data_IF_070887658114
#
_entry.id   IF_070887658114
#
_cell.length_a   1.000
_cell.length_b   1.000
_cell.length_c   1.000
_cell.angle_alpha   90.00
_cell.angle_beta   90.00
_cell.angle_gamma   90.00
#
_symmetry.space_group_name_H-M   'P 1'
#
loop_
_entity.id
_entity.type
_entity.pdbx_description
1 polymer ?
#
# COMPACT_ATOMS: atom_id res chain seq x y z
N UNK A 1 -39.09 -4.39 11.19
CA UNK A 1 -37.71 -5.15 11.77
C UNK A 1 -37.48 -5.72 10.47
N UNK A 2 -36.17 -5.50 9.73
CA UNK A 2 -35.24 -6.01 8.82
C UNK A 2 -34.13 -6.44 9.33
N UNK A 3 -33.18 -7.63 8.59
CA UNK A 3 -32.31 -7.62 9.14
C UNK A 3 -31.01 -7.15 7.74
N UNK A 4 -29.82 -6.96 8.48
CA UNK A 4 -28.42 -6.07 7.87
C UNK A 4 -28.10 -7.73 7.23
N UNK A 5 -27.82 -7.75 5.68
CA UNK A 5 -27.18 -8.74 5.15
C UNK A 5 -25.91 -8.89 6.27
N UNK A 6 -25.79 -10.39 6.10
CA UNK A 6 -24.14 -10.47 6.91
C UNK A 6 -23.03 -10.40 6.05
N UNK A 7 -22.77 -10.42 4.75
CA UNK A 7 -22.09 -10.85 3.91
C UNK A 7 -20.67 -9.68 4.19
N UNK A 8 -21.06 -8.50 4.70
CA UNK A 8 -19.79 -7.29 4.73
C UNK A 8 -18.74 -7.54 5.77
N UNK A 9 -19.58 -8.35 6.79
CA UNK A 9 -18.64 -8.57 8.07
C UNK A 9 -17.10 -9.10 7.40
N UNK A 10 -17.15 -10.23 7.27
CA UNK A 10 -16.11 -11.15 6.41
C UNK A 10 -14.72 -10.39 6.66
N UNK A 11 -14.85 -9.65 5.47
CA UNK A 11 -13.76 -9.07 4.50
C UNK A 11 -13.07 -7.87 5.71
N UNK A 12 -13.70 -7.76 6.69
CA UNK A 12 -13.23 -6.93 7.61
C UNK A 12 -12.16 -7.39 8.49
N UNK A 13 -12.18 -8.63 8.84
CA UNK A 13 -11.17 -8.84 9.67
C UNK A 13 -10.03 -9.75 9.14
N UNK A 14 -10.13 -10.86 8.32
CA UNK A 14 -8.89 -11.29 7.64
C UNK A 14 -8.48 -11.08 7.45
N UNK A 15 -8.92 -10.16 5.90
CA UNK A 15 -7.88 -9.32 5.11
C UNK A 15 -6.98 -8.29 5.84
N UNK A 16 -7.47 -7.35 6.84
CA UNK A 16 -7.01 -6.08 7.38
C UNK A 16 -5.73 -7.30 8.59
N UNK A 17 -5.95 -8.53 8.94
CA UNK A 17 -4.87 -8.52 9.75
C UNK A 17 -3.86 -9.46 9.02
N UNK A 18 -4.02 -9.95 8.03
CA UNK A 18 -3.20 -10.74 6.77
C UNK A 18 -2.06 -9.45 5.87
N UNK A 19 -2.96 -8.47 5.81
CA UNK A 19 -2.65 -7.40 4.61
C UNK A 19 -1.18 -7.07 5.53
N UNK A 20 -0.74 -6.48 6.78
CA UNK A 20 0.66 -6.29 7.44
C UNK A 20 1.55 -7.23 6.89
N UNK A 21 1.40 -8.37 6.95
CA UNK A 21 2.54 -9.54 6.47
C UNK A 21 2.80 -9.39 4.85
N UNK A 22 1.78 -9.45 3.87
CA UNK A 22 2.01 -9.36 2.64
C UNK A 22 2.71 -7.65 2.40
N UNK A 23 1.91 -7.16 3.14
CA UNK A 23 2.49 -5.61 3.12
C UNK A 23 4.00 -5.46 3.37
N UNK A 24 4.74 -6.32 4.45
CA UNK A 24 6.02 -6.59 4.57
C UNK A 24 7.11 -6.67 3.59
N UNK A 25 6.32 -7.53 2.71
CA UNK A 25 7.37 -7.47 1.62
C UNK A 25 7.25 -6.56 0.29
N UNK A 26 6.40 -5.87 0.68
CA UNK A 26 6.22 -4.46 -0.28
C UNK A 26 7.22 -3.33 0.46
N UNK A 27 7.19 -3.28 1.96
CA UNK A 27 7.38 -2.19 2.33
C UNK A 27 9.09 -1.41 2.01
N UNK A 28 9.56 -2.82 1.75
CA UNK A 28 10.87 -3.08 1.02
C UNK A 28 10.95 -1.95 -0.11
N UNK A 29 9.59 -1.90 -0.70
CA UNK A 29 9.49 -1.07 -1.84
C UNK A 29 8.90 0.35 -1.56
N UNK A 30 8.06 0.44 -0.28
CA UNK A 30 7.84 1.85 0.02
C UNK A 30 9.02 2.91 0.69
N UNK A 31 10.29 2.63 -0.16
CA UNK A 31 11.16 3.66 0.56
C UNK A 31 10.96 5.20 -0.51
N UNK A 32 10.71 6.05 -0.18
CA UNK A 32 10.05 6.92 -0.47
C UNK A 32 10.93 8.13 -1.47
N UNK A 33 11.77 7.25 -1.79
CA UNK A 33 12.96 7.69 -3.01
C UNK A 33 12.59 8.35 -4.45
N UNK A 34 11.54 8.22 -4.86
CA UNK A 34 11.15 8.33 -6.28
C UNK A 34 9.44 9.32 -6.02
N UNK A 35 9.25 10.29 -6.67
CA UNK A 35 7.92 10.42 -7.04
C UNK A 35 7.54 11.91 -8.22
N UNK A 36 8.43 11.42 -9.68
CA UNK A 36 8.56 12.44 -10.60
C UNK A 36 9.23 12.26 -11.77
N UNK A 37 9.49 12.80 -12.72
CA UNK A 37 8.87 13.91 -13.68
C UNK A 37 9.08 13.62 -15.16
N UNK A 38 10.60 14.39 -15.43
CA UNK A 38 11.21 13.99 -16.08
C UNK A 38 12.64 14.98 -16.32
N UNK A 39 13.66 14.40 -17.63
CA UNK A 39 13.88 13.50 -18.75
C UNK A 39 14.98 13.15 -18.65
N UNK A 40 16.43 13.86 -19.33
CA UNK A 40 17.08 13.02 -19.72
C UNK A 40 18.46 12.93 -19.03
N UNK A 41 19.68 12.34 -18.58
CA UNK A 41 20.81 11.37 -19.74
C UNK A 41 21.85 10.58 -19.38
N UNK A 42 22.73 9.57 -19.60
CA UNK A 42 21.84 8.35 -20.58
C UNK A 42 23.13 7.05 -20.15
N UNK A 43 23.82 6.46 -21.30
CA UNK A 43 24.26 5.01 -20.94
C UNK A 43 25.79 4.52 -20.68
N UNK A 44 25.94 3.32 -19.96
CA UNK A 44 26.61 2.60 -20.35
C UNK A 44 27.24 0.91 -19.73
N UNK A 45 27.22 0.01 -20.27
CA UNK A 45 26.51 -1.45 -20.13
C UNK A 45 27.36 -2.33 -19.17
N UNK A 46 26.41 -3.01 -18.41
CA UNK A 46 26.67 -4.44 -17.81
C UNK A 46 27.96 -5.11 -17.32
N UNK A 47 27.49 -5.98 -16.58
CA UNK A 47 28.47 -7.18 -15.78
C UNK A 47 28.09 -7.82 -14.94
N UNK A 48 28.74 -8.74 -14.72
CA UNK A 48 27.79 -10.33 -14.07
C UNK A 48 28.90 -10.01 -12.31
N UNK A 49 28.27 -11.23 -11.44
CA UNK A 49 28.34 -11.03 -9.78
C UNK A 49 30.00 -11.88 -9.64
N UNK A 50 30.83 -10.92 -9.52
CA UNK A 50 32.57 -11.06 -8.73
C UNK A 50 31.39 -10.97 -7.36
N UNK A 51 32.69 -11.14 -6.45
CA UNK A 51 32.93 -11.30 -5.28
C UNK A 51 32.68 -9.28 -4.95
N UNK A 52 31.61 -8.87 -4.74
CA UNK A 52 31.16 -7.39 -5.30
C UNK A 52 32.22 -6.76 -3.97
N UNK A 53 32.83 -5.61 -4.13
CA UNK A 53 33.38 -4.50 -4.04
C UNK A 53 32.42 -3.59 -3.54
N UNK A 54 32.61 -3.67 -1.36
CA UNK A 54 31.61 -2.98 -1.27
C UNK A 54 30.77 -1.34 -1.64
N UNK A 55 29.73 -1.75 -1.92
CA UNK A 55 28.88 -0.36 -2.74
C UNK A 55 28.95 1.18 -2.22
N UNK A 56 29.25 2.36 -3.02
CA UNK A 56 29.78 3.93 -2.36
C UNK A 56 27.80 3.78 -1.91
N UNK A 57 26.73 4.68 -1.36
CA UNK A 57 25.82 4.95 -0.78
C UNK A 57 25.09 5.06 -2.10
N UNK A 58 25.81 6.15 -3.02
CA UNK A 58 24.78 5.97 -4.48
C UNK A 58 24.98 5.03 -5.45
N UNK A 59 26.46 4.07 -5.06
CA UNK A 59 26.09 3.03 -6.16
C UNK A 59 25.28 1.81 -5.60
N UNK A 60 25.04 2.08 -4.31
CA UNK A 60 24.09 0.86 -3.87
C UNK A 60 22.46 1.27 -4.17
N UNK A 61 22.01 2.44 -3.70
CA UNK A 61 20.84 2.71 -4.72
C UNK A 61 20.74 3.28 -5.84
N UNK A 62 21.77 3.26 -6.93
CA UNK A 62 21.53 2.65 -8.10
C UNK A 62 21.60 0.99 -8.73
N UNK A 63 22.04 0.29 -8.11
CA UNK A 63 21.86 -0.92 -7.55
C UNK A 63 20.55 -1.89 -7.62
N UNK A 64 19.88 -0.95 -6.43
CA UNK A 64 18.81 -1.42 -6.25
C UNK A 64 17.74 -0.91 -7.35
N UNK A 65 17.51 0.60 -7.92
CA UNK A 65 16.84 1.02 -8.96
C UNK A 65 17.37 0.39 -10.42
N UNK A 66 18.15 -0.07 -10.57
CA UNK A 66 18.21 -0.51 -11.95
C UNK A 66 17.79 -2.18 -11.85
N UNK A 67 17.78 -2.82 -10.38
CA UNK A 67 16.96 -3.85 -10.65
C UNK A 67 15.73 -3.91 -10.49
N UNK A 68 14.94 -2.90 -9.94
CA UNK A 68 13.68 -2.62 -9.85
C UNK A 68 13.22 -2.01 -11.30
N UNK A 69 13.72 -1.95 -12.18
CA UNK A 69 13.71 -1.42 -13.51
C UNK A 69 13.72 -2.59 -14.45
N UNK A 70 15.11 -3.71 -14.39
CA UNK A 70 15.22 -4.39 -14.60
C UNK A 70 14.08 -6.08 -14.53
N UNK A 71 13.30 -5.66 -13.22
CA UNK A 71 12.27 -6.74 -13.24
C UNK A 71 12.92 -8.14 -12.55
N UNK A 72 13.99 -7.52 -11.74
CA UNK A 72 14.95 -8.37 -10.63
C UNK A 72 14.86 -7.72 -9.66
N UNK A 73 13.68 -7.86 -8.42
CA UNK A 73 13.47 -8.26 -7.79
C UNK A 73 14.24 -8.42 -6.01
N UNK A 74 15.15 -8.99 -6.78
CA UNK A 74 16.18 -9.85 -5.64
C UNK A 74 17.19 -8.58 -5.05
N UNK A 75 17.23 -7.56 -6.11
CA UNK A 75 18.01 -6.44 -6.15
C UNK A 75 17.47 -5.82 -4.65
N UNK A 76 16.17 -5.64 -4.54
CA UNK A 76 15.67 -4.96 -3.07
C UNK A 76 15.79 -5.91 -1.75
N UNK A 77 16.08 -7.30 -2.00
CA UNK A 77 16.44 -7.79 -1.39
C UNK A 77 17.64 -7.78 -0.68
N UNK A 78 18.94 -7.81 -1.85
CA UNK A 78 20.08 -7.86 -1.54
C UNK A 78 20.49 -6.36 -1.23
N UNK A 79 19.82 -5.09 -1.06
CA UNK A 79 20.27 -4.21 -0.70
C UNK A 79 20.38 -4.01 1.06
N UNK A 80 19.06 -5.00 1.62
CA UNK A 80 19.05 -5.17 3.16
C UNK A 80 19.93 -5.92 3.69
N UNK A 81 20.55 -5.00 4.44
CA UNK A 81 21.28 -5.49 6.04
C UNK A 81 21.09 -7.15 6.10
N UNK A 82 22.25 -8.02 6.19
CA UNK A 82 21.79 -9.08 6.32
C UNK A 82 20.92 -9.84 7.80
N UNK A 83 21.08 -8.54 8.89
CA UNK A 83 19.77 -8.90 10.54
C UNK A 83 18.29 -8.74 9.41
N UNK A 84 18.71 -7.41 8.88
CA UNK A 84 17.24 -7.20 8.34
C UNK A 84 16.70 -7.80 7.21
N UNK A 85 17.31 -8.85 6.77
CA UNK A 85 16.52 -9.94 6.13
C UNK A 85 16.50 -10.93 6.94
N UNK A 86 17.32 -11.52 7.97
CA UNK A 86 16.88 -12.71 9.18
C UNK A 86 15.42 -12.01 9.94
N UNK A 87 15.24 -10.46 10.09
CA UNK A 87 13.38 -10.19 10.82
C UNK A 87 12.61 -10.92 9.82
N UNK A 88 12.91 -10.16 8.51
CA UNK A 88 11.62 -10.47 7.66
C UNK A 88 11.58 -12.02 7.46
N UNK A 89 12.78 -12.87 7.06
CA UNK A 89 12.73 -14.26 7.48
C UNK A 89 11.79 -14.65 8.31
N UNK A 90 12.71 -13.98 9.72
CA UNK A 90 12.06 -15.02 10.96
C UNK A 90 10.38 -14.55 11.20
N UNK A 91 10.26 -13.37 11.05
CA UNK A 91 9.04 -13.19 11.01
C UNK A 91 7.85 -13.80 10.42
N UNK A 92 8.38 -14.22 9.15
CA UNK A 92 7.43 -15.12 8.36
C UNK A 92 7.43 -16.51 9.04
N UNK A 93 8.62 -17.01 9.40
CA UNK A 93 8.72 -18.52 10.05
C UNK A 93 7.84 -18.50 11.20
N UNK A 94 8.05 -17.37 12.47
CA UNK A 94 7.21 -17.11 13.71
C UNK A 94 5.61 -17.31 13.32
N UNK A 95 4.90 -16.47 12.25
CA UNK A 95 3.87 -16.61 11.77
C UNK A 95 3.36 -17.89 11.87
N UNK A 96 4.14 -18.31 10.68
CA UNK A 96 4.09 -19.82 10.26
C UNK A 96 3.92 -21.27 11.36
N UNK A 97 4.42 -20.84 12.91
CA UNK A 97 4.59 -21.57 13.80
C UNK A 97 3.03 -21.15 14.35
N UNK A 98 2.93 -20.02 14.49
CA UNK A 98 1.38 -19.70 14.96
C UNK A 98 -0.11 -19.95 14.59
N UNK A 99 -0.17 -20.36 13.03
CA UNK A 99 -1.19 -20.23 12.44
C UNK A 99 -1.90 -21.44 12.07
N UNK A 100 -2.98 -21.62 12.19
CA UNK A 100 -3.51 -23.27 12.07
C UNK A 100 -3.41 -23.48 10.20
N UNK A 101 -3.17 -24.52 9.61
CA UNK A 101 -2.65 -24.91 8.55
C UNK A 101 -4.05 -25.28 7.63
N UNK A 102 -5.13 -25.43 8.32
CA UNK A 102 -6.24 -25.93 7.80
C UNK A 102 -6.92 -24.58 7.33
N UNK A 103 -6.74 -23.56 7.83
CA UNK A 103 -7.69 -21.89 7.95
C UNK A 103 -6.48 -21.46 6.71
N UNK A 104 -4.78 -21.92 6.82
CA UNK A 104 -4.18 -20.85 5.74
C UNK A 104 -3.94 -21.64 4.83
N UNK A 105 -4.23 -23.08 4.05
CA UNK A 105 -3.55 -23.62 3.34
C UNK A 105 -5.23 -23.39 2.72
N UNK A 106 -6.22 -23.22 3.26
CA UNK A 106 -7.95 -23.43 2.42
C UNK A 106 -8.03 -22.22 2.10
N UNK A 107 -6.99 -21.15 2.75
CA UNK A 107 -7.37 -19.74 2.11
C UNK A 107 -7.06 -19.87 0.75
N UNK A 108 -5.24 -20.32 0.68
CA UNK A 108 -4.86 -20.29 -0.34
C UNK A 108 -5.45 -21.31 -1.89
N UNK A 109 -6.04 -22.27 -1.38
CA UNK A 109 -6.26 -23.29 -2.04
C UNK A 109 -7.51 -22.11 -3.21
N UNK A 110 -8.37 -21.93 -2.26
CA UNK A 110 -9.75 -20.87 -2.63
C UNK A 110 -9.09 -19.64 -3.30
N UNK A 111 -7.91 -19.50 -3.38
CA UNK A 111 -7.36 -18.28 -3.96
C UNK A 111 -6.68 -19.03 -5.40
N UNK A 112 -6.17 -20.08 -5.42
CA UNK A 112 -5.54 -20.63 -6.75
C UNK A 112 -7.33 -21.18 -7.36
N UNK A 113 -8.17 -21.89 -6.78
CA UNK A 113 -9.62 -22.20 -7.72
C UNK A 113 -9.80 -20.66 -8.15
N UNK A 114 -9.58 -19.79 -7.38
CA UNK A 114 -10.51 -18.13 -8.08
C UNK A 114 -9.09 -17.74 -8.90
N UNK A 115 -8.18 -17.77 -9.07
CA UNK A 115 -7.70 -17.30 -9.81
C UNK A 115 -7.28 -18.40 -11.44
N UNK A 116 -7.66 -19.30 -11.46
CA UNK A 116 -8.03 -20.43 -12.52
C UNK A 116 -9.35 -19.86 -12.99
N UNK A 117 -10.61 -19.77 -12.01
CA UNK A 117 -11.75 -19.40 -12.78
C UNK A 117 -11.52 -18.24 -13.47
N UNK A 118 -10.76 -17.59 -12.70
CA UNK A 118 -10.88 -16.23 -13.49
C UNK A 118 -9.86 -16.07 -15.43
N UNK A 119 -8.51 -17.09 -14.87
CA UNK A 119 -8.83 -17.58 -16.18
C UNK A 119 -9.74 -18.56 -17.54
N UNK A 120 -9.88 -19.39 -17.16
CA UNK A 120 -10.80 -20.38 -17.29
C UNK A 120 -12.25 -19.70 -17.93
N UNK A 121 -12.60 -19.02 -17.50
CA UNK A 121 -14.25 -18.06 -17.70
C UNK A 121 -13.94 -16.55 -18.13
N UNK A 122 -13.06 -16.27 -18.64
CA UNK A 122 -12.28 -14.81 -18.84
C UNK A 122 -13.34 -14.32 -19.85
N UNK A 123 -13.84 -15.06 -20.81
CA UNK A 123 -15.14 -14.29 -21.89
C UNK A 123 -16.76 -14.58 -21.23
N UNK A 124 -17.15 -15.37 -20.23
CA UNK A 124 -17.80 -15.23 -19.41
C UNK A 124 -18.39 -13.89 -18.44
N UNK A 125 -16.88 -13.38 -18.26
CA UNK A 125 -16.91 -12.43 -17.07
C UNK A 125 -16.81 -11.04 -18.11
N UNK A 126 -16.14 -10.98 -18.89
CA UNK A 126 -16.07 -9.64 -20.30
C UNK A 126 -17.25 -9.48 -20.48
N UNK A 127 -17.65 -10.71 -21.00
CA UNK A 127 -19.53 -10.54 -21.72
C UNK A 127 -20.59 -10.33 -20.70
N UNK A 128 -20.30 -9.96 -18.92
CA UNK A 128 -21.27 -9.59 -18.30
C UNK A 128 -21.62 -8.49 -18.33
N UNK A 129 -22.82 -7.70 -18.55
CA UNK A 129 -23.25 -6.59 -18.80
C UNK A 129 -22.89 -5.42 -17.17
N UNK A 130 -22.92 -5.94 -16.13
CA UNK A 130 -22.22 -5.15 -15.16
C UNK A 130 -20.96 -4.65 -15.02
N UNK A 131 -20.02 -5.32 -16.18
CA UNK A 131 -18.34 -5.45 -16.60
C UNK A 131 -19.06 -4.42 -17.45
N UNK A 132 -19.46 -4.98 -18.64
CA UNK A 132 -19.70 -3.99 -19.80
C UNK A 132 -20.31 -2.56 -19.80
N UNK A 133 -21.33 -2.24 -18.28
CA UNK A 133 -21.78 -1.13 -18.18
C UNK A 133 -20.74 -0.24 -16.87
N UNK A 134 -19.51 -0.52 -17.07
CA UNK A 134 -18.62 -0.20 -16.23
C UNK A 134 -17.76 1.28 -17.49
N UNK A 135 -17.45 2.97 -16.82
CA UNK A 135 -16.99 3.15 -17.57
C UNK A 135 -15.51 3.05 -18.35
N UNK A 136 -15.11 2.03 -18.74
CA UNK A 136 -13.93 1.96 -19.34
C UNK A 136 -14.15 0.85 -20.56
N UNK A 137 -13.29 0.88 -22.15
CA UNK A 137 -13.49 0.58 -22.88
C UNK A 137 -13.47 -1.21 -23.04
N UNK A 138 -14.27 -2.11 -23.89
CA UNK A 138 -14.37 -3.26 -23.50
C UNK A 138 -12.69 -3.60 -23.90
N UNK A 139 -12.64 -2.88 -24.91
CA UNK A 139 -10.71 -4.07 -24.90
C UNK A 139 -9.86 -3.25 -24.39
N UNK A 140 -10.09 -1.89 -23.63
CA UNK A 140 -9.44 -1.94 -22.65
C UNK A 140 -9.18 -2.89 -21.23
N UNK A 141 -10.53 -3.28 -20.91
CA UNK A 141 -10.76 -4.44 -19.98
C UNK A 141 -10.18 -5.85 -20.22
N UNK A 142 -10.26 -6.04 -21.79
CA UNK A 142 -9.53 -7.39 -22.22
C UNK A 142 -7.99 -7.37 -21.83
N UNK A 143 -7.35 -6.07 -22.53
CA UNK A 143 -6.07 -5.70 -22.20
C UNK A 143 -5.09 -5.92 -20.62
N UNK A 144 -5.82 -5.41 -19.86
CA UNK A 144 -5.98 -5.46 -18.76
C UNK A 144 -6.36 -6.81 -17.61
N UNK A 145 -6.84 -7.43 -18.44
CA UNK A 145 -7.44 -8.70 -17.63
C UNK A 145 -6.00 -9.81 -17.40
N UNK A 146 -5.49 -10.13 -18.54
CA UNK A 146 -4.49 -11.26 -18.28
C UNK A 146 -3.18 -10.39 -16.84
N UNK A 147 -2.47 -9.05 -17.34
CA UNK A 147 -1.66 -8.75 -16.58
C UNK A 147 -2.69 -8.93 -15.31
N UNK A 148 -3.68 -8.58 -14.99
CA UNK A 148 -4.25 -8.51 -13.22
C UNK A 148 -4.17 -10.11 -12.75
N UNK A 149 -4.34 -10.72 -13.77
CA UNK A 149 -4.92 -12.45 -13.39
C UNK A 149 -3.42 -13.16 -13.25
N UNK A 150 -2.91 -12.74 -14.13
CA UNK A 150 -1.10 -13.09 -13.66
C UNK A 150 -0.96 -13.06 -12.23
N UNK A 151 -0.83 -11.45 -11.55
CA UNK A 151 -0.65 -10.83 -10.66
C UNK A 151 -1.41 -12.03 -9.09
N UNK A 152 -2.39 -12.01 -9.55
CA UNK A 152 -3.16 -13.20 -8.35
C UNK A 152 -2.67 -14.32 -8.46
N UNK A 153 -2.60 -14.59 -9.44
CA UNK A 153 -1.67 -16.16 -9.91
C UNK A 153 -0.28 -16.58 -9.25
N UNK A 154 0.57 -15.17 -9.15
CA UNK A 154 1.64 -15.39 -8.97
C UNK A 154 1.92 -15.74 -7.35
N UNK A 155 1.09 -14.64 -6.38
CA UNK A 155 1.29 -14.62 -5.45
C UNK A 155 0.02 -16.16 -5.10
N UNK A 156 -0.91 -16.36 -5.27
CA UNK A 156 -1.99 -17.81 -4.93
C UNK A 156 -1.08 -18.95 -5.25
N UNK A 157 0.33 -19.09 -5.84
CA UNK A 157 1.10 -19.98 -6.13
C UNK A 157 2.57 -19.99 -5.38
N UNK A 158 2.84 -18.91 -4.94
CA UNK A 158 4.27 -18.60 -4.31
C UNK A 158 4.78 -19.10 -3.54
N UNK A 159 5.85 -19.25 -2.93
CA UNK A 159 6.40 -19.77 -1.20
C UNK A 159 5.56 -18.80 -0.15
N UNK A 160 5.05 -18.30 -0.74
CA UNK A 160 3.87 -17.78 0.46
C UNK A 160 2.38 -18.88 0.56
N UNK A 161 2.23 -19.94 -0.77
CA UNK A 161 0.90 -20.32 -0.81
C UNK A 161 0.99 -21.48 0.19
N UNK A 162 1.29 -21.65 0.96
CA UNK A 162 0.83 -23.01 2.16
C UNK A 162 2.10 -23.01 3.63
N UNK A 163 1.51 -23.13 4.49
CA UNK A 163 2.24 -22.86 5.65
C UNK A 163 3.67 -23.85 6.11
N UNK A 164 3.47 -24.30 5.30
CA UNK A 164 4.70 -25.23 5.39
C UNK A 164 5.85 -24.70 4.40
N UNK A 165 5.33 -24.18 3.05
CA UNK A 165 6.46 -23.40 2.37
C UNK A 165 6.88 -22.07 3.23
N UNK A 166 5.98 -21.39 4.04
CA UNK A 166 5.92 -20.57 5.04
C UNK A 166 7.29 -20.57 6.35
N UNK A 167 7.06 -21.38 6.56
CA UNK A 167 7.93 -22.42 7.95
C UNK A 167 9.22 -22.12 7.51
N UNK A 168 9.95 -22.13 5.95
CA UNK A 168 10.99 -21.90 5.46
C UNK A 168 11.02 -21.24 4.15
N UNK A 169 10.74 -19.77 4.62
CA UNK A 169 10.41 -18.62 3.64
C UNK A 169 11.52 -18.27 3.90
N UNK A 170 12.12 -17.86 1.86
CA UNK A 170 13.13 -17.33 1.97
C UNK A 170 13.02 -15.66 1.05
N UNK A 171 13.25 -14.63 1.39
CA UNK A 171 12.54 -13.05 0.90
C UNK A 171 13.56 -12.44 -0.44
N UNK A 172 14.84 -13.17 -0.59
CA UNK A 172 15.49 -13.57 -1.51
C UNK A 172 15.10 -14.44 -2.87
N UNK A 173 14.79 -15.54 -2.46
CA UNK A 173 13.94 -16.43 -3.28
C UNK A 173 12.58 -16.19 -3.83
N UNK A 174 11.67 -15.35 -2.80
CA UNK A 174 10.48 -15.34 -3.39
C UNK A 174 10.67 -13.79 -4.57
N UNK A 175 11.25 -12.93 -4.04
CA UNK A 175 11.57 -11.86 -4.49
C UNK A 175 12.49 -11.76 -6.30
N UNK A 176 13.51 -12.95 -6.22
CA UNK A 176 14.03 -13.84 -7.52
C UNK A 176 12.61 -14.37 -8.34
N UNK A 177 11.54 -14.90 -8.04
CA UNK A 177 10.87 -15.62 -8.56
C UNK A 177 9.56 -15.01 -8.47
N UNK A 178 8.68 -15.04 -7.11
CA UNK A 178 7.11 -14.18 -7.83
C UNK A 178 7.66 -13.25 -7.43
N UNK A 179 8.20 -11.91 -7.36
CA UNK A 179 8.59 -10.68 -7.19
C UNK A 179 8.67 -9.90 -8.65
N UNK A 180 10.19 -11.08 -9.02
CA UNK A 180 10.02 -10.98 -10.77
C UNK A 180 8.81 -11.15 -11.69
N UNK A 181 7.96 -11.84 -11.56
CA UNK A 181 6.63 -12.08 -12.23
C UNK A 181 5.65 -10.97 -11.88
N UNK A 182 5.64 -10.23 -10.56
CA UNK A 182 4.59 -9.28 -10.28
C UNK A 182 5.48 -7.85 -10.75
N UNK A 183 6.71 -7.76 -10.80
CA UNK A 183 7.21 -7.05 -11.21
C UNK A 183 6.76 -6.82 -13.23
N UNK A 184 6.81 -7.83 -13.32
CA UNK A 184 6.81 -8.46 -15.15
C UNK A 184 5.08 -7.96 -15.15
N UNK A 185 4.30 -7.94 -14.30
CA UNK A 185 3.10 -7.84 -14.74
C UNK A 185 2.41 -6.42 -14.06
N UNK A 186 3.10 -6.00 -13.05
CA UNK A 186 2.90 -4.29 -12.66
C UNK A 186 3.22 -3.47 -13.61
N UNK A 187 4.46 -3.72 -14.82
CA UNK A 187 5.13 -2.93 -15.71
C UNK A 187 4.08 -3.05 -16.80
N UNK A 188 3.51 -4.24 -17.33
CA UNK A 188 2.81 -4.66 -18.25
C UNK A 188 1.33 -3.76 -18.04
N UNK A 189 0.93 -3.71 -16.88
CA UNK A 189 -0.61 -2.93 -16.69
C UNK A 189 0.23 -0.91 -16.83
N UNK A 190 1.28 -1.17 -15.95
CA UNK A 190 1.45 0.89 -16.27
C UNK A 190 1.94 0.80 -17.95
N UNK A 191 2.18 0.31 -19.01
CA UNK A 191 2.62 0.27 -20.46
C UNK A 191 1.30 0.21 -20.83
N UNK A 192 -0.31 0.10 -20.27
CA UNK A 192 -1.83 0.55 -20.79
C UNK A 192 -2.28 1.29 -20.06
N UNK A 193 -1.49 1.97 -18.80
CA UNK A 193 -2.06 3.23 -18.65
C UNK A 193 -1.29 4.31 -19.44
N UNK A 194 -2.47 5.38 -20.26
CA UNK A 194 -2.51 5.96 -21.10
C UNK A 194 -1.27 7.15 -20.21
N UNK A 195 -0.05 7.40 -20.98
CA UNK A 195 1.01 8.37 -20.06
C UNK A 195 1.08 10.06 -20.57
N UNK A 196 0.46 10.94 -19.55
CA UNK A 196 0.95 12.27 -20.24
C UNK A 196 1.73 12.44 -21.02
N UNK A 197 0.99 13.66 -22.54
CA UNK A 197 1.75 13.67 -23.56
C UNK A 197 3.21 14.64 -22.61
N UNK A 198 4.64 14.19 -22.97
CA UNK A 198 5.61 14.56 -22.78
C UNK A 198 6.25 13.97 -21.60
N UNK A 199 5.69 13.73 -20.43
CA UNK A 199 6.28 12.80 -19.15
C UNK A 199 6.69 11.52 -19.84
N UNK A 200 7.70 11.37 -19.14
CA UNK A 200 8.74 9.71 -19.24
C UNK A 200 7.85 8.77 -18.54
N UNK A 201 8.02 7.72 -19.30
CA UNK A 201 7.09 5.93 -18.50
C UNK A 201 7.79 5.99 -17.10
N UNK A 202 7.10 5.72 -15.97
CA UNK A 202 7.81 5.13 -14.93
C UNK A 202 9.41 4.56 -15.42
N UNK A 203 9.74 3.42 -15.90
CA UNK A 203 11.03 2.78 -16.45
C UNK A 203 11.77 3.80 -17.10
N UNK A 204 11.23 5.11 -17.94
CA UNK A 204 12.57 5.46 -18.59
C UNK A 204 12.89 6.72 -17.14
N UNK A 205 11.72 7.00 -16.38
CA UNK A 205 11.99 7.64 -14.93
C UNK A 205 13.53 7.22 -13.86
N UNK A 206 13.32 5.71 -13.41
CA UNK A 206 14.12 5.38 -12.99
C UNK A 206 15.37 4.77 -13.76
N UNK A 207 15.42 4.96 -15.48
CA UNK A 207 17.00 4.96 -16.41
C UNK A 207 17.31 5.84 -15.63
N UNK A 208 16.57 7.14 -16.03
CA UNK A 208 17.07 7.87 -15.90
C UNK A 208 17.89 9.03 -14.59
N UNK A 209 17.30 8.58 -13.33
CA UNK A 209 17.28 8.96 -12.09
C UNK A 209 18.81 9.03 -12.05
N UNK A 210 19.48 9.69 -11.53
CA UNK A 210 21.13 10.46 -11.07
C UNK A 210 20.88 10.22 -9.72
N UNK A 211 22.04 9.76 -9.17
CA UNK A 211 22.71 9.46 -7.90
C UNK A 211 23.94 9.64 -7.91
N UNK A 212 24.04 11.13 -6.64
CA UNK A 212 25.55 11.43 -6.16
C UNK A 212 25.59 11.81 -4.87
N UNK A 213 27.21 11.29 -4.62
CA UNK A 213 27.79 11.64 -3.14
C UNK A 213 28.16 13.49 -3.01
N UNK A 214 27.31 13.64 -2.08
CA UNK A 214 27.27 15.13 -1.58
C UNK A 214 28.44 15.28 -0.53
N UNK A 215 28.16 14.58 0.33
CA UNK A 215 28.96 14.30 1.24
C UNK A 215 29.21 12.81 2.05
N UNK A 216 30.65 12.35 2.69
CA UNK A 216 30.56 11.41 3.50
C UNK A 216 31.42 11.67 4.69
N UNK A 217 30.51 11.31 6.23
CA UNK A 217 31.19 11.14 7.24
C UNK A 217 31.46 9.92 7.61
N UNK A 218 32.73 9.04 7.19
CA UNK A 218 32.72 7.94 7.75
C UNK A 218 31.65 6.55 7.58
N UNK A 219 30.82 6.43 8.73
CA UNK A 219 29.62 5.63 8.11
C UNK A 219 28.31 6.27 7.99
N UNK A 220 28.07 7.64 8.09
CA UNK A 220 27.17 8.31 7.25
C UNK A 220 27.66 8.75 5.91
N UNK A 221 26.83 9.09 5.11
CA UNK A 221 26.30 10.19 3.81
C UNK A 221 25.19 10.54 3.65
N UNK A 222 25.17 11.74 2.80
CA UNK A 222 24.29 12.95 2.08
C UNK A 222 24.17 12.51 0.77
N UNK A 223 23.34 11.84 0.25
CA UNK A 223 23.07 11.66 -1.36
C UNK A 223 22.28 12.53 -1.51
N UNK A 224 22.67 13.17 -2.98
CA UNK A 224 21.56 14.10 -3.95
C UNK A 224 20.60 12.75 -5.01
N UNK A 225 19.63 12.56 -4.80
CA UNK A 225 18.36 11.97 -5.76
C UNK A 225 18.50 12.60 -6.90
N UNK A 226 18.51 12.65 -8.11
CA UNK A 226 18.34 13.64 -9.03
C UNK A 226 17.71 12.64 -10.17
N UNK A 227 16.19 12.55 -9.33
CA UNK A 227 15.21 12.05 -10.73
C UNK A 227 15.09 13.21 -11.46
N UNK A 228 14.52 12.48 -12.54
CA UNK A 228 14.21 13.55 -14.30
C UNK A 228 12.78 14.27 -13.61
N UNK A 229 12.99 15.72 -13.45
CA UNK A 229 12.13 16.36 -13.22
C UNK A 229 11.36 16.75 -11.60
N UNK A 230 11.69 15.60 -10.51
CA UNK A 230 11.22 15.95 -9.28
C UNK A 230 12.53 17.31 -9.13
N UNK A 231 11.83 17.94 -8.45
CA UNK A 231 13.17 18.53 -7.75
C UNK A 231 13.84 17.77 -6.66
N UNK A 232 15.28 17.79 -7.43
CA UNK A 232 16.25 16.85 -6.71
C UNK A 232 16.02 17.26 -5.05
N UNK A 233 16.33 16.12 -4.12
CA UNK A 233 16.26 15.33 -2.84
C UNK A 233 17.10 15.69 -2.56
N UNK A 234 17.60 15.38 -1.26
CA UNK A 234 18.93 15.17 -0.40
C UNK A 234 18.11 14.09 0.71
N UNK A 235 18.55 12.57 0.49
CA UNK A 235 18.52 11.79 1.32
C UNK A 235 20.40 11.92 2.52
N UNK A 236 19.74 11.53 3.51
CA UNK A 236 20.89 11.05 4.36
C UNK A 236 20.55 8.93 4.39
N UNK A 237 21.94 9.02 4.40
CA UNK A 237 22.42 7.43 4.13
C UNK A 237 23.59 6.91 5.57
N UNK A 238 22.94 5.94 5.74
CA UNK A 238 23.92 5.15 7.25
C UNK A 238 24.35 3.76 6.71
N UNK A 239 25.80 3.28 7.10
CA UNK A 239 25.97 2.22 6.86
C UNK A 239 26.15 1.38 8.19
N UNK A 240 24.74 0.58 7.38
CA UNK A 240 24.59 -0.90 8.22
C UNK A 240 25.19 -1.90 7.99
N UNK A 241 25.89 -3.07 8.60
CA UNK A 241 26.31 -4.03 8.37
C UNK A 241 27.44 -4.07 6.81
N UNK A 242 28.31 -2.88 6.79
CA UNK A 242 28.92 -3.03 5.05
C UNK A 242 27.71 -2.68 4.00
N UNK A 243 26.43 -1.99 4.23
CA UNK A 243 25.58 -1.90 3.29
C UNK A 243 25.12 -0.61 3.82
N UNK A 244 24.59 0.71 2.47
CA UNK A 244 24.19 1.83 2.73
C UNK A 244 22.81 1.48 2.35
N UNK A 245 22.00 2.40 3.94
CA UNK A 245 20.90 2.27 3.89
C UNK A 245 20.20 3.56 4.41
N UNK A 246 18.89 3.92 3.44
CA UNK A 246 18.40 5.38 3.78
C UNK A 246 18.42 5.22 5.39
N UNK A 247 18.63 6.63 6.33
CA UNK A 247 18.58 6.80 7.21
C UNK A 247 17.25 6.65 8.54
N UNK A 248 16.31 7.25 7.44
CA UNK A 248 15.03 7.10 7.96
C UNK A 248 14.25 5.77 8.16
N UNK A 249 15.12 4.49 7.04
CA UNK A 249 14.59 3.10 7.03
C UNK A 249 15.95 2.29 8.60
N UNK A 250 16.71 2.90 8.64
CA UNK A 250 17.73 2.29 9.95
C UNK A 250 17.48 3.03 10.64
N UNK A 251 16.96 4.20 11.66
CA UNK A 251 16.43 4.69 12.70
C UNK A 251 14.85 4.05 12.69
N UNK A 252 14.53 3.71 11.88
CA UNK A 252 13.01 2.87 12.07
C UNK A 252 12.87 1.63 12.25
N UNK A 253 14.04 0.84 11.93
CA UNK A 253 13.83 -1.39 11.80
C UNK A 253 13.49 -1.34 13.10
N UNK A 254 13.76 -1.03 13.52
CA UNK A 254 14.05 -2.07 15.34
C UNK A 254 12.19 -1.45 15.99
N UNK A 255 11.94 -0.36 15.44
CA UNK A 255 11.00 -0.13 16.10
C UNK A 255 9.98 -0.36 14.72
N UNK A 256 9.73 -1.30 13.89
CA UNK A 256 8.72 -1.76 12.86
C UNK A 256 9.01 -2.80 13.18
N UNK A 257 9.82 -3.81 13.73
CA UNK A 257 10.04 -5.01 13.87
C UNK A 257 9.51 -4.85 15.37
N UNK A 258 10.00 -4.48 16.55
CA UNK A 258 9.33 -4.85 17.46
C UNK A 258 7.70 -4.33 17.41
N UNK A 259 6.92 -3.95 16.99
CA UNK A 259 5.92 -3.48 16.46
C UNK A 259 5.07 -4.72 15.61
N UNK A 260 5.71 -5.30 14.72
CA UNK A 260 5.42 -6.47 14.27
C UNK A 260 5.27 -7.69 14.83
N UNK A 261 6.47 -8.21 15.75
CA UNK A 261 6.71 -8.98 16.84
C UNK A 261 5.59 -8.70 17.59
N UNK A 262 5.18 -8.06 18.39
CA UNK A 262 3.91 -7.36 18.78
C UNK A 262 2.83 -8.41 18.49
N UNK A 263 2.32 -7.46 16.91
CA UNK A 263 0.90 -8.27 16.26
C UNK A 263 1.13 -9.67 16.41
N UNK A 264 2.57 -9.98 16.08
CA UNK A 264 2.58 -11.68 16.13
C UNK A 264 2.31 -12.41 17.62
N UNK A 265 2.70 -11.83 18.96
CA UNK A 265 2.48 -12.13 20.33
C UNK A 265 0.93 -11.88 20.29
N UNK A 266 0.32 -10.80 19.97
CA UNK A 266 -1.15 -10.75 19.99
C UNK A 266 -1.70 -12.40 19.55
N UNK A 267 -1.29 -12.96 18.50
CA UNK A 267 -2.16 -14.09 17.90
C UNK A 267 -1.69 -15.11 19.01
N UNK A 268 -2.53 -15.23 19.60
CA UNK A 268 -2.78 -16.43 20.74
C UNK A 268 -3.41 -17.65 20.80
N UNK A 269 -3.22 -18.96 20.57
CA UNK A 269 -4.11 -19.82 20.54
C UNK A 269 -5.54 -19.98 20.16
N UNK A 270 -6.39 -18.76 21.07
CA UNK A 270 -7.54 -19.23 21.29
C UNK A 270 -7.99 -18.03 20.07
N UNK A 271 -7.34 -17.01 19.64
CA UNK A 271 -7.79 -16.10 18.70
C UNK A 271 -7.49 -16.93 17.09
N UNK A 272 -6.61 -17.59 17.15
CA UNK A 272 -6.31 -18.09 15.98
C UNK A 272 -7.30 -19.22 15.66
N UNK A 273 -7.79 -20.16 17.00
CA UNK A 273 -8.77 -21.04 17.12
C UNK A 273 -10.42 -20.59 16.68
N UNK A 274 -10.62 -19.41 17.48
CA UNK A 274 -12.04 -18.51 17.04
C UNK A 274 -12.16 -17.85 15.66
N UNK A 275 -10.74 -17.41 14.88
CA UNK A 275 -10.54 -17.36 13.65
C UNK A 275 -10.72 -18.18 12.64
N UNK A 276 -10.09 -19.27 13.05
CA UNK A 276 -10.05 -20.44 12.10
C UNK A 276 -11.90 -21.21 11.91
N UNK A 277 -12.57 -21.12 13.01
CA UNK A 277 -14.11 -21.42 12.51
C UNK A 277 -14.84 -20.60 11.83
N UNK A 278 -14.27 -19.35 11.72
CA UNK A 278 -14.68 -18.25 11.05
C UNK A 278 -14.89 -18.17 9.90
N UNK A 279 -13.31 -18.26 9.82
CA UNK A 279 -12.70 -18.80 8.39
C UNK A 279 -13.28 -19.70 7.52
N UNK A 280 -12.98 -20.75 8.13
CA UNK A 280 -13.26 -22.16 7.33
C UNK A 280 -14.78 -22.00 6.94
N UNK A 281 -15.57 -20.88 7.75
CA UNK A 281 -17.14 -21.02 7.08
C UNK A 281 -17.17 -20.08 6.00
N UNK A 282 -16.30 -19.30 5.98
CA UNK A 282 -16.12 -18.21 4.95
C UNK A 282 -15.77 -18.68 3.78
N UNK A 283 -14.24 -19.62 4.20
CA UNK A 283 -14.15 -20.09 2.96
C UNK A 283 -15.05 -21.24 1.61
N UNK A 284 -15.80 -22.29 2.71
CA UNK A 284 -16.62 -22.95 2.24
C UNK A 284 -17.93 -22.36 1.37
N UNK A 285 -18.29 -21.20 2.31
CA UNK A 285 -19.39 -20.41 1.38
C UNK A 285 -18.54 -19.75 -0.25
N UNK A 286 -17.14 -19.15 0.25
CA UNK A 286 -16.92 -18.92 -1.20
C UNK A 286 -16.47 -20.02 -1.99
N UNK A 287 -15.77 -21.04 -1.75
CA UNK A 287 -15.84 -22.28 -2.13
C UNK A 287 -17.04 -23.38 -3.08
N UNK A 288 -18.19 -22.82 -2.63
CA UNK A 288 -19.79 -23.29 -3.04
C UNK A 288 -20.23 -22.28 -4.08
N UNK A 289 -19.40 -21.03 -3.89
CA UNK A 289 -19.93 -20.06 -5.05
C UNK A 289 -19.36 -20.29 -6.09
N UNK A 290 -17.98 -20.22 -5.95
CA UNK A 290 -16.77 -21.22 -7.09
C UNK A 290 -17.19 -22.42 -8.29
N UNK A 291 -17.84 -23.02 -6.87
CA UNK A 291 -18.06 -23.92 -7.38
C UNK A 291 -19.31 -24.01 -8.78
N UNK A 292 -20.64 -23.20 -8.55
CA UNK A 292 -21.12 -22.74 -9.34
C UNK A 292 -20.81 -21.78 -10.48
N UNK A 293 -20.16 -21.38 -10.57
CA UNK A 293 -19.47 -20.46 -11.39
C UNK A 293 -18.47 -21.11 -12.35
N UNK A 294 -17.72 -22.37 -11.80
CA UNK A 294 -16.83 -23.28 -12.39
C UNK A 294 -17.67 -24.18 -12.99
N UNK A 295 -18.62 -24.60 -13.05
CA UNK A 295 -19.98 -25.67 -13.52
C UNK A 295 -20.72 -25.33 -14.17
N UNK A 296 -20.49 -23.69 -14.29
CA UNK A 296 -22.01 -23.45 -14.96
C UNK A 296 -21.65 -23.16 -16.55
N UNK A 297 -22.82 -23.85 -17.25
CA UNK A 297 -22.59 -24.74 -18.76
C UNK A 297 -23.25 -23.74 -19.54
N UNK A 298 -23.56 -22.59 -19.80
CA UNK A 298 -23.93 -21.57 -20.12
C UNK A 298 -23.51 -20.50 -19.89
N UNK A 299 -23.28 -19.01 -20.62
CA UNK A 299 -22.90 -17.72 -19.96
C UNK A 299 -24.06 -16.86 -18.95
N UNK A 300 -25.75 -17.67 -19.30
CA UNK A 300 -26.90 -17.02 -18.62
C UNK A 300 -26.68 -18.23 -16.97
N UNK A 301 -26.29 -19.54 -16.55
CA UNK A 301 -25.83 -19.57 -15.62
C UNK A 301 -24.72 -19.07 -15.02
N UNK A 302 -23.93 -19.15 -15.17
CA UNK A 302 -22.93 -17.91 -14.90
C UNK A 302 -22.85 -16.46 -14.16
N UNK A 303 -23.48 -15.83 -15.44
CA UNK A 303 -24.28 -14.30 -14.77
C UNK A 303 -25.32 -14.19 -13.81
N UNK A 304 -25.97 -15.48 -14.01
CA UNK A 304 -27.13 -15.54 -12.91
C UNK A 304 -26.62 -15.41 -11.06
N UNK A 305 -24.92 -16.17 -11.00
CA UNK A 305 -24.07 -16.83 -10.34
C UNK A 305 -23.11 -15.25 -9.96
N UNK A 306 -22.94 -14.45 -11.01
CA UNK A 306 -21.88 -13.37 -10.91
C UNK A 306 -22.34 -12.24 -10.53
N UNK A 307 -23.41 -11.75 -11.49
CA UNK A 307 -24.15 -10.59 -11.02
C UNK A 307 -24.55 -9.88 -9.82
N UNK A 308 -25.15 -10.72 -8.72
CA UNK A 308 -25.14 -10.28 -7.53
C UNK A 308 -24.07 -10.33 -6.90
N UNK A 309 -22.80 -10.92 -7.03
CA UNK A 309 -21.45 -10.59 -6.20
C UNK A 309 -21.26 -8.91 -7.13
N UNK A 310 -21.25 -8.60 -8.43
CA UNK A 310 -20.71 -7.12 -9.22
C UNK A 310 -21.73 -6.52 -8.84
N UNK A 311 -22.89 -5.98 -7.88
CA UNK A 311 -23.91 -5.74 -8.26
C UNK A 311 -23.42 -4.24 -7.46
N UNK A 312 -22.67 -4.75 -5.95
CA UNK A 312 -22.53 -3.31 -5.03
C UNK A 312 -21.47 -2.92 -5.71
N UNK A 313 -20.19 -3.53 -6.44
CA UNK A 313 -19.15 -2.74 -7.59
C UNK A 313 -19.44 -2.07 -8.48
N UNK A 314 -20.85 -2.36 -9.03
CA UNK A 314 -20.76 -1.28 -9.97
C UNK A 314 -21.93 -0.39 -9.75
N UNK A 315 -22.43 -0.33 -8.70
CA UNK A 315 -23.12 0.90 -7.65
C UNK A 315 -22.43 1.83 -7.47
N UNK A 316 -20.71 1.52 -6.77
CA UNK A 316 -20.09 2.01 -5.92
C UNK A 316 -19.16 2.76 -7.67
N UNK A 317 -19.13 2.49 -8.59
CA UNK A 317 -18.47 2.97 -9.62
C UNK A 317 -18.99 4.39 -9.96
N UNK A 318 -19.76 4.85 -9.84
CA UNK A 318 -20.15 6.40 -10.40
C UNK A 318 -19.59 7.25 -9.56
N UNK A 319 -19.96 6.40 -8.21
CA UNK A 319 -19.50 7.38 -6.80
C UNK A 319 -18.00 7.57 -7.19
N UNK A 320 -17.17 6.41 -7.12
CA UNK A 320 -15.68 6.70 -7.24
C UNK A 320 -15.44 8.01 -8.61
N UNK A 321 -15.99 7.70 -9.40
CA UNK A 321 -15.86 8.36 -11.07
C UNK A 321 -16.27 9.99 -10.92
N UNK A 322 -17.02 10.08 -9.98
CA UNK A 322 -17.98 11.55 -9.51
C UNK A 322 -16.74 11.79 -8.40
N UNK A 323 -15.65 11.13 -7.64
CA UNK A 323 -15.22 11.83 -6.86
C UNK A 323 -13.66 11.89 -7.72
N UNK A 324 -13.35 11.34 -8.06
CA UNK A 324 -12.60 11.61 -8.94
C UNK A 324 -12.54 12.26 -10.48
N UNK A 325 -13.65 12.72 -10.78
CA UNK A 325 -14.00 13.62 -12.02
C UNK A 325 -14.39 15.26 -11.53
N UNK A 326 -14.51 15.53 -9.96
CA UNK A 326 -14.64 16.50 -9.55
C UNK A 326 -13.32 17.17 -8.56
N UNK A 327 -12.33 16.04 -8.71
CA UNK A 327 -10.98 17.00 -8.63
C UNK A 327 -10.13 16.89 -10.24
N UNK A 328 -9.31 18.22 -10.29
CA UNK A 328 -9.02 18.30 -11.26
C UNK A 328 -7.35 17.80 -11.11
N UNK A 329 -7.48 16.36 -11.07
CA UNK A 329 -6.38 15.36 -11.01
C UNK A 329 -4.88 15.74 -10.01
N UNK A 330 -5.74 15.71 -8.59
CA UNK A 330 -4.49 15.87 -7.69
C UNK A 330 -3.89 15.02 -7.38
N UNK A 331 -3.04 14.91 -7.51
CA UNK A 331 -1.66 13.70 -7.41
C UNK A 331 -2.26 12.68 -6.44
N UNK A 332 -2.36 11.27 -6.82
CA UNK A 332 -3.20 10.24 -5.91
C UNK A 332 -2.28 10.02 -4.66
N UNK A 333 -2.48 9.38 -3.52
CA UNK A 333 -2.48 9.35 -2.30
C UNK A 333 -1.58 9.56 -1.70
N UNK A 334 -0.52 10.32 -1.69
CA UNK A 334 0.85 10.15 -1.13
C UNK A 334 1.23 8.78 -0.07
N UNK A 335 2.40 7.91 -0.41
CA UNK A 335 2.49 7.16 0.59
C UNK A 335 3.57 8.20 1.76
N UNK A 336 2.92 8.81 2.27
CA UNK A 336 3.49 9.83 4.38
C UNK A 336 2.71 9.92 5.08
N UNK A 337 2.00 8.90 4.91
CA UNK A 337 1.19 8.28 6.65
C UNK A 337 0.43 10.06 7.21
N UNK A 338 0.22 9.65 8.36
CA UNK A 338 -0.02 8.36 9.12
C UNK A 338 -1.42 8.07 9.19
N UNK A 339 -1.45 7.00 8.99
CA UNK A 339 -2.97 5.42 9.12
C UNK A 339 -2.57 4.30 9.72
N UNK A 340 -2.24 3.78 11.12
CA UNK A 340 -2.61 2.82 11.00
C UNK A 340 -2.91 2.69 12.23
N UNK A 341 -3.30 3.82 12.94
CA UNK A 341 -4.71 3.69 13.87
C UNK A 341 -5.96 3.40 13.79
N UNK A 342 -6.67 2.54 14.30
CA UNK A 342 -7.66 1.41 14.24
C UNK A 342 -8.71 1.78 13.49
N UNK A 343 -8.61 1.73 12.31
CA UNK A 343 -9.98 2.11 11.04
C UNK A 343 -11.27 1.50 12.22
N UNK A 344 -11.99 2.00 12.99
CA UNK A 344 -13.06 2.22 13.50
C UNK A 344 -13.91 3.06 12.94
N UNK A 345 -15.53 2.99 12.59
CA UNK A 345 -15.71 4.09 11.97
C UNK A 345 -15.64 5.67 12.86
N UNK A 346 -15.18 6.91 12.54
CA UNK A 346 -14.79 7.96 13.72
C UNK A 346 -16.34 8.16 14.31
N UNK A 347 -16.73 8.22 15.34
CA UNK A 347 -17.43 8.92 16.50
C UNK A 347 -18.19 10.28 15.56
N UNK A 348 -19.14 10.46 15.36
CA UNK A 348 -19.31 12.18 14.57
C UNK A 348 -19.38 13.12 16.06
N UNK A 349 -19.44 12.69 17.03
CA UNK A 349 -19.30 13.32 18.52
C UNK A 349 -17.95 13.60 18.85
N UNK A 350 -16.55 12.71 18.44
CA UNK A 350 -15.43 12.98 18.27
C UNK A 350 -14.47 13.75 17.45
N UNK A 351 -15.46 14.02 16.48
CA UNK A 351 -14.58 15.20 14.89
C UNK A 351 -14.66 15.88 15.71
N UNK A 352 -13.34 16.85 15.53
CA UNK A 352 -13.31 18.31 15.81
C UNK A 352 -12.91 18.85 14.38
N UNK A 353 -13.78 19.69 13.83
CA UNK A 353 -13.38 20.67 12.29
C UNK A 353 -12.55 22.01 13.13
N UNK A 354 -11.16 21.70 12.23
CA UNK A 354 -10.69 23.29 12.09
C UNK A 354 -10.74 23.69 10.91
N UNK A 355 -11.11 25.41 10.84
CA UNK A 355 -11.05 26.31 9.88
C UNK A 355 -10.25 27.13 9.72
N UNK A 356 -9.18 27.36 8.79
CA UNK A 356 -8.47 27.93 8.48
C UNK A 356 -8.90 29.11 7.25
N UNK A 357 -9.23 30.23 7.08
CA UNK A 357 -9.82 30.91 6.09
C UNK A 357 -9.14 31.80 5.07
N UNK A 358 -8.00 31.10 4.71
CA UNK A 358 -6.72 30.79 3.76
C UNK A 358 -7.33 29.59 2.83
N UNK A 359 -6.74 29.33 2.02
CA UNK A 359 -6.85 28.56 0.79
C UNK A 359 -5.03 28.02 1.51
N UNK A 360 -4.42 26.96 1.73
CA UNK A 360 -3.07 26.12 1.96
C UNK A 360 -2.92 25.37 0.63
N UNK A 361 -1.36 26.06 0.09
CA UNK A 361 -0.24 24.26 -0.51
C UNK A 361 -0.60 23.44 0.55
N UNK A 362 -0.21 22.61 -0.17
CA UNK A 362 0.25 20.79 0.22
C UNK A 362 1.52 21.35 1.46
N UNK A 363 2.77 21.96 0.83
CA UNK A 363 3.87 22.33 1.73
C UNK A 363 3.36 23.65 2.90
N UNK A 364 2.21 24.15 2.82
CA UNK A 364 1.97 25.30 3.84
C UNK A 364 0.73 24.60 4.99
N UNK A 365 0.74 23.39 4.51
CA UNK A 365 -0.68 22.28 5.51
C UNK A 365 0.27 21.23 6.09
N UNK A 366 1.42 20.90 5.73
CA UNK A 366 1.84 19.99 6.22
C UNK A 366 2.94 20.24 7.77
N UNK A 367 3.46 21.12 7.96
CA UNK A 367 4.10 21.43 9.48
C UNK A 367 2.39 22.02 9.98
N UNK A 368 1.43 22.29 9.41
CA UNK A 368 -0.11 22.62 10.47
C UNK A 368 -0.52 20.90 11.02
N UNK A 369 -0.02 19.80 10.21
CA UNK A 369 -0.76 18.69 10.38
C UNK A 369 0.25 18.06 11.61
N UNK A 370 1.91 18.36 11.06
CA UNK A 370 2.78 17.72 12.27
C UNK A 370 2.32 18.35 13.83
N UNK A 371 1.78 19.81 13.68
CA UNK A 371 1.45 20.92 15.19
C UNK A 371 0.46 19.98 15.71
N UNK A 372 -0.94 19.26 14.59
CA UNK A 372 -2.25 18.94 14.71
C UNK A 372 -1.83 17.44 15.54
N UNK A 373 -0.88 17.13 15.01
CA UNK A 373 -0.62 15.64 15.90
C UNK A 373 0.48 16.01 16.99
N UNK A 374 1.00 16.87 17.27
CA UNK A 374 1.60 17.48 18.61
C UNK A 374 0.55 18.09 19.82
N UNK A 375 -0.65 18.37 19.25
CA UNK A 375 -1.57 18.92 19.88
C UNK A 375 -3.12 18.31 20.56
N UNK A 376 -2.93 16.93 19.96
CA UNK A 376 -3.62 15.44 20.51
C UNK A 376 -3.42 15.04 21.25
N UNK A 377 -4.10 14.14 22.00
CA UNK A 377 -3.79 13.21 23.46
C UNK A 377 -3.74 11.98 22.95
N UNK A 378 -4.17 11.40 22.46
CA UNK A 378 -3.67 9.84 21.70
C UNK A 378 -3.08 10.32 20.15
N UNK A 379 -2.03 10.26 20.21
CA UNK A 379 -1.33 10.31 18.62
C UNK A 379 -1.28 9.25 17.43
N UNK A 380 -1.19 8.06 18.36
CA UNK A 380 -1.44 6.87 17.43
C UNK A 380 -2.88 6.61 17.10
N UNK A 381 -3.69 7.18 17.56
CA UNK A 381 -4.83 6.71 16.85
C UNK A 381 -6.09 7.76 16.01
N UNK A 382 -4.85 9.04 15.53
CA UNK A 382 -5.45 10.20 15.29
C UNK A 382 -5.43 10.50 13.75
N UNK A 383 -6.60 10.42 13.28
CA UNK A 383 -6.67 10.56 11.12
C UNK A 383 -6.87 11.99 11.46
N UNK A 384 -6.91 12.58 10.48
CA UNK A 384 -6.14 13.97 10.30
C UNK A 384 -6.86 13.87 8.59
N UNK A 385 -8.03 14.66 8.10
CA UNK A 385 -8.49 14.87 6.67
C UNK A 385 -8.61 16.24 6.46
N UNK A 386 -7.38 17.02 5.78
CA UNK A 386 -7.74 18.37 5.20
C UNK A 386 -8.55 18.15 4.20
N UNK A 387 -9.39 19.41 3.53
CA UNK A 387 -10.64 19.20 2.42
C UNK A 387 -9.96 20.98 2.56
N UNK A 388 -10.22 21.11 0.93
CA UNK A 388 -10.08 22.65 0.56
C UNK A 388 -11.90 23.03 0.40
N UNK A 389 -12.30 24.08 0.59
CA UNK A 389 -13.27 25.00 0.24
C UNK A 389 -13.12 25.76 -0.24
N UNK A 390 -13.42 26.53 -1.86
CA UNK A 390 -13.25 27.77 -1.89
C UNK A 390 -12.04 27.97 -1.60
N UNK A 391 -11.80 29.11 -0.95
CA UNK A 391 -10.81 30.04 -0.15
C UNK A 391 -10.12 29.81 1.01
N UNK A 392 -11.12 28.94 1.78
CA UNK A 392 -10.67 28.05 3.17
C UNK A 392 -10.12 26.93 2.95
N UNK A 393 -9.13 26.46 3.81
CA UNK A 393 -9.00 24.96 3.92
C UNK A 393 -9.13 24.50 5.64
N UNK A 394 -9.95 23.82 5.55
CA UNK A 394 -10.60 22.32 6.59
C UNK A 394 -9.48 21.27 7.31
N UNK A 395 -9.22 21.00 8.39
CA UNK A 395 -8.99 20.24 8.53
C UNK A 395 -10.01 18.97 9.84
N UNK A 396 -10.58 18.03 9.22
CA UNK A 396 -11.29 17.21 10.12
C UNK A 396 -10.37 16.16 10.84
N UNK A 397 -10.43 16.24 12.35
CA UNK A 397 -9.62 15.66 13.27
C UNK A 397 -10.24 14.76 13.98
N UNK A 398 -10.25 13.42 14.22
CA UNK A 398 -10.82 12.51 15.23
C UNK A 398 -9.77 11.68 15.79
N UNK A 399 -9.42 10.79 17.08
CA UNK A 399 -10.25 11.17 17.69
C UNK A 399 -9.90 12.78 18.70
N UNK A 400 -11.25 13.77 19.21
CA UNK A 400 -10.97 14.63 19.92
C UNK A 400 -12.29 14.80 21.31
N UNK A 401 -11.99 14.36 22.52
CA UNK A 401 -12.52 14.60 22.88
C UNK A 401 -13.14 15.74 23.93
N UNK A 402 -12.27 16.46 24.14
CA UNK A 402 -12.54 18.10 24.64
C UNK A 402 -12.20 19.31 24.01
N UNK A 403 -13.20 19.86 22.77
CA UNK A 403 -12.62 21.07 21.68
C UNK A 403 -11.75 22.09 22.31
N UNK A 404 -12.30 22.52 24.02
CA UNK A 404 -11.85 24.06 24.42
C UNK A 404 -10.57 23.58 24.75
N UNK A 405 -10.06 22.40 25.46
CA UNK A 405 -8.68 21.85 25.79
C UNK A 405 -8.06 22.01 24.94
N UNK A 406 -8.63 20.94 23.30
CA UNK A 406 -7.51 20.52 22.54
C UNK A 406 -7.07 22.39 21.83
N UNK A 407 -8.38 23.54 22.22
CA UNK A 407 -7.88 24.45 21.44
C UNK A 407 -6.78 25.17 22.18
N UNK A 408 -6.61 24.92 23.22
CA UNK A 408 -5.45 25.72 24.07
C UNK A 408 -4.43 24.91 23.62
N UNK A 409 -4.07 24.02 22.91
CA UNK A 409 -3.02 23.04 22.53
C UNK A 409 -2.20 23.53 20.90
N UNK A 410 -3.16 24.14 20.24
CA UNK A 410 -2.84 25.04 19.01
C UNK A 410 -1.60 25.65 19.29
N UNK A 411 -0.87 25.13 18.26
CA UNK A 411 0.23 26.30 18.19
C UNK A 411 0.42 27.28 16.63
N UNK A 412 0.13 26.20 15.80
CA UNK A 412 0.49 26.97 14.48
C UNK A 412 -0.21 28.12 14.30
N UNK A 413 -1.15 28.69 14.80
CA UNK A 413 -1.88 29.92 14.37
C UNK A 413 -2.94 30.63 15.93
N UNK A 414 -3.58 31.34 16.03
CA UNK A 414 -4.40 31.96 16.83
C UNK A 414 -5.85 31.23 16.61
N UNK A 415 -6.18 30.39 17.73
CA UNK A 415 -7.98 29.95 17.47
C UNK A 415 -8.32 31.38 17.85
N UNK A 416 -9.56 32.18 16.82
CA UNK A 416 -10.03 33.63 16.92
C UNK A 416 -11.27 32.76 17.25
N UNK A 417 -11.47 31.83 17.40
CA UNK A 417 -13.52 31.26 17.32
C UNK A 417 -13.20 29.67 17.97
N UNK A 418 -13.70 29.45 19.06
CA UNK A 418 -14.07 28.00 19.52
C UNK A 418 -15.39 27.75 19.66
N UNK A 419 -16.20 26.58 18.92
CA UNK A 419 -17.57 26.18 18.82
C UNK A 419 -17.37 25.25 19.43
N UNK A 420 -17.24 25.06 20.49
CA UNK A 420 -17.35 23.66 21.46
C UNK A 420 -18.85 22.82 21.23
N UNK A 421 -20.08 23.53 21.06
CA UNK A 421 -21.04 22.72 20.65
C UNK A 421 -21.41 22.49 18.84
N UNK A 422 -21.04 22.95 17.81
CA UNK A 422 -20.51 22.80 16.56
C UNK A 422 -19.36 21.77 16.50
N UNK A 423 -18.24 21.46 17.28
CA UNK A 423 -17.06 20.97 17.54
C UNK A 423 -16.15 21.40 16.53
N UNK A 424 -16.09 22.82 16.44
CA UNK A 424 -14.99 23.60 15.32
C UNK A 424 -14.71 24.88 15.75
N UNK A 425 -13.18 24.91 15.18
CA UNK A 425 -12.80 26.00 15.55
C UNK A 425 -11.69 26.54 14.88
N UNK A 426 -12.41 27.95 14.81
CA UNK A 426 -11.49 29.18 13.26
C UNK A 426 -9.95 29.30 13.75
N UNK A 427 -8.93 29.05 13.12
CA UNK A 427 -7.26 29.84 13.56
C UNK A 427 -6.95 30.35 12.58
N UNK A 428 -6.75 31.56 12.86
CA UNK A 428 -5.95 32.62 12.54
C UNK A 428 -4.74 32.37 12.28
N UNK A 429 -3.83 31.96 11.19
CA UNK A 429 -2.61 31.90 11.04
C UNK A 429 -1.30 32.75 11.89
N UNK A 430 -0.50 33.07 12.20
CA UNK A 430 0.57 34.17 12.37
C UNK A 430 1.30 34.32 11.10
N UNK A 431 1.89 35.47 11.15
CA UNK A 431 2.57 35.57 9.79
C UNK A 431 4.20 35.47 9.57
#
# INVERSE_FOLDING_TARGET
MFTRPFFLSLKGILMKKLIPLFAFVFIVGTLPLLSGCGKPADPGAQGAAESAKPLGPDESILAMLNGVNNQQMEAVWNFLPASYQQDVNGIAHEFASKMDPEMYNGTFETGQRLAKLLKDKKEYILKNQMIQGLPVPPEKMDEFWDPTTNIISALVNSDLSSLDKLKSFDGGKFLSTTGNQLAKSVMALSSLVPQKEGEPSFSEKLKQTKVTVVKTEGDTATIKIEAPGEEPKEEEMVKVEGKWIPKNLADNWDTKMADVRKKLADLTPEQVTAQKEQTLAGIKQVNETLAKLENAKSEEEFNKTLSPILAPVAMLAPMMMMQLGQQPMMGGPGPGGPSLGENKPADPNQIVTIVIEKKLSNAEQDPIIEQILLSVDDSEQVNIVPMAEGETTIFKISPVTDVEAFAKKIKFGKPAKVDAKKRSITVELEK
#
